data_IF_472522092214
#
_entry.id   IF_472522092214
#
_cell.length_a   1.000
_cell.length_b   1.000
_cell.length_c   1.000
_cell.angle_alpha   90.00
_cell.angle_beta   90.00
_cell.angle_gamma   90.00
#
_symmetry.space_group_name_H-M   'P 1'
#
loop_
_entity.id
_entity.type
_entity.pdbx_description
1 polymer ?
#
# COMPACT_ATOMS: atom_id res chain seq x y z
N UNK A 1 17.66 15.91 -27.38
CA UNK A 1 16.17 15.50 -27.15
C UNK A 1 15.46 16.27 -26.31
N UNK A 2 14.61 17.43 -26.69
CA UNK A 2 13.65 17.40 -24.94
C UNK A 2 13.02 16.22 -25.26
N UNK A 3 13.46 15.52 -24.00
CA UNK A 3 12.11 14.62 -23.66
C UNK A 3 11.01 15.13 -23.18
N UNK A 4 9.48 14.70 -23.22
CA UNK A 4 8.32 15.41 -22.31
C UNK A 4 8.60 15.27 -21.57
N UNK A 5 7.46 16.69 -20.57
CA UNK A 5 8.32 16.71 -19.21
C UNK A 5 7.69 15.69 -18.47
N UNK A 6 7.83 14.89 -17.69
CA UNK A 6 7.74 13.64 -17.08
C UNK A 6 6.32 14.42 -15.61
N UNK A 7 6.20 15.66 -15.66
CA UNK A 7 4.88 15.87 -14.96
C UNK A 7 4.02 15.09 -14.92
N UNK A 8 2.91 14.84 -15.71
CA UNK A 8 2.23 14.20 -15.62
C UNK A 8 2.07 12.96 -14.79
N UNK A 9 3.58 11.85 -14.75
CA UNK A 9 3.51 11.04 -13.78
C UNK A 9 4.12 11.18 -13.08
N UNK A 10 4.35 12.08 -12.27
CA UNK A 10 4.62 12.90 -11.07
C UNK A 10 3.38 13.07 -10.50
N UNK A 11 2.51 13.59 -11.26
CA UNK A 11 1.10 14.00 -10.87
C UNK A 11 0.35 12.34 -10.37
N UNK A 12 0.71 11.46 -10.89
CA UNK A 12 -0.23 10.27 -11.27
C UNK A 12 0.26 9.75 -10.00
N UNK A 13 1.72 10.19 -9.87
CA UNK A 13 2.48 8.85 -8.88
C UNK A 13 1.82 9.70 -7.16
N UNK A 14 1.57 11.33 -7.46
CA UNK A 14 1.28 11.83 -5.87
C UNK A 14 0.09 11.42 -5.67
N UNK A 15 -1.18 11.49 -6.53
CA UNK A 15 -2.76 11.04 -6.52
C UNK A 15 -2.79 9.63 -6.30
N UNK A 16 -1.79 8.75 -6.22
CA UNK A 16 -1.96 7.68 -6.48
C UNK A 16 -1.21 7.05 -4.61
N UNK A 17 -0.27 7.83 -4.56
CA UNK A 17 0.76 7.84 -2.85
C UNK A 17 -0.96 8.13 -2.07
N UNK A 18 -1.45 9.13 -2.23
CA UNK A 18 -2.87 9.73 -1.52
C UNK A 18 -3.58 8.83 -1.37
N UNK A 19 -3.85 7.83 -2.32
CA UNK A 19 -5.20 6.94 -3.11
C UNK A 19 -4.78 5.67 -1.98
N UNK A 20 -3.53 5.01 -1.53
CA UNK A 20 -2.82 3.93 -1.58
C UNK A 20 -3.38 4.28 0.30
N UNK A 21 -3.14 5.54 0.60
CA UNK A 21 -3.13 5.85 2.24
C UNK A 21 -4.45 5.22 2.45
N UNK A 22 -5.49 6.54 1.36
CA UNK A 22 -7.23 6.23 1.84
C UNK A 22 -7.20 4.84 1.83
N UNK A 23 -6.93 3.94 0.75
CA UNK A 23 -7.51 2.54 0.75
C UNK A 23 -6.60 1.80 1.82
N UNK A 24 -6.04 1.90 2.57
CA UNK A 24 -4.82 1.18 3.56
C UNK A 24 -5.81 1.88 5.14
N UNK A 25 -6.48 3.47 4.83
CA UNK A 25 -6.80 3.13 6.39
C UNK A 25 -8.34 2.94 6.00
N UNK A 26 -9.58 2.51 5.21
CA UNK A 26 -10.30 1.90 4.39
C UNK A 26 -10.32 0.49 5.04
N UNK A 27 -9.18 0.10 4.62
CA UNK A 27 -9.26 -1.82 5.05
C UNK A 27 -8.94 -2.03 6.44
N UNK A 28 -8.16 -0.78 7.11
CA UNK A 28 -8.73 -1.15 8.49
C UNK A 28 -10.10 -1.11 9.22
N UNK A 29 -10.23 0.21 8.43
CA UNK A 29 -12.17 0.37 9.18
C UNK A 29 -13.12 -0.87 8.57
N UNK A 30 -12.95 -1.22 7.42
CA UNK A 30 -13.66 -2.64 7.11
C UNK A 30 -13.18 -3.78 8.02
N UNK A 31 -12.03 -3.88 8.41
CA UNK A 31 -11.19 -5.03 9.44
C UNK A 31 -11.78 -4.90 10.12
N UNK A 32 -11.74 -3.55 10.93
CA UNK A 32 -12.18 -3.58 12.62
C UNK A 32 -13.64 -3.65 12.81
N UNK A 33 -14.71 -3.16 11.45
CA UNK A 33 -16.08 -3.44 11.56
C UNK A 33 -16.27 -5.36 11.61
N UNK A 34 -15.74 -5.77 10.56
CA UNK A 34 -15.51 -7.69 10.57
C UNK A 34 -15.04 -8.05 12.11
N UNK A 35 -13.99 -7.41 12.67
CA UNK A 35 -13.68 -7.71 14.33
C UNK A 35 -14.39 -7.69 15.23
N UNK A 36 -15.45 -6.28 15.28
CA UNK A 36 -16.30 -6.38 15.61
C UNK A 36 -17.67 -7.55 15.79
N UNK A 37 -17.80 -7.44 14.34
CA UNK A 37 -19.15 -8.64 14.41
C UNK A 37 -18.73 -9.91 14.39
N UNK A 38 -17.46 -10.26 14.88
CA UNK A 38 -16.72 -11.52 15.23
C UNK A 38 -17.04 -12.05 16.65
N UNK A 39 -16.78 -10.62 17.26
CA UNK A 39 -16.82 -11.09 18.66
C UNK A 39 -18.27 -10.36 19.75
N UNK A 40 -18.96 -9.57 18.94
CA UNK A 40 -20.44 -9.22 19.26
C UNK A 40 -21.69 -11.14 19.25
N UNK A 41 -21.91 -11.40 20.06
CA UNK A 41 -22.80 -12.39 20.64
C UNK A 41 -23.99 -12.67 19.90
N UNK A 42 -24.08 -14.01 18.97
CA UNK A 42 -24.68 -13.95 17.77
C UNK A 42 -25.03 -13.81 16.71
N UNK A 43 -23.89 -12.61 16.62
CA UNK A 43 -23.55 -11.68 15.16
C UNK A 43 -22.97 -13.29 13.73
N UNK A 44 -23.78 -12.91 12.71
CA UNK A 44 -22.96 -13.68 11.54
C UNK A 44 -22.07 -12.46 10.80
N UNK A 45 -20.84 -12.41 10.91
CA UNK A 45 -20.17 -11.53 9.98
C UNK A 45 -20.42 -11.44 8.23
N UNK A 46 -21.12 -10.32 7.98
CA UNK A 46 -21.47 -9.91 6.62
C UNK A 46 -20.61 -10.43 5.22
N UNK A 47 -21.24 -11.38 4.68
CA UNK A 47 -20.24 -11.66 3.79
C UNK A 47 -19.83 -9.95 2.87
N UNK A 48 -20.77 -9.60 1.90
CA UNK A 48 -20.27 -8.79 1.57
C UNK A 48 -19.12 -7.95 1.52
N UNK A 49 -19.02 -7.44 3.74
CA UNK A 49 -17.44 -6.70 3.76
C UNK A 49 -16.43 -7.14 3.96
N UNK A 50 -16.63 -8.95 3.62
CA UNK A 50 -15.44 -9.94 3.38
C UNK A 50 -14.81 -9.72 2.46
N UNK A 51 -15.53 -9.54 0.99
CA UNK A 51 -15.78 -8.96 -0.68
C UNK A 51 -15.40 -8.20 -0.64
N UNK A 52 -15.88 -7.06 0.19
CA UNK A 52 -15.10 -5.47 -0.28
C UNK A 52 -13.64 -5.41 0.54
N UNK A 53 -12.92 -6.04 2.12
CA UNK A 53 -11.99 -5.96 2.41
C UNK A 53 -11.02 -6.68 1.11
N UNK A 54 -11.41 -8.11 1.03
CA UNK A 54 -10.60 -8.36 -0.33
C UNK A 54 -10.17 -7.63 -1.61
N UNK A 55 -11.59 -7.20 -1.93
CA UNK A 55 -11.51 -6.16 -3.14
C UNK A 55 -10.10 -4.94 -2.73
N UNK A 56 -10.99 -4.24 -1.68
CA UNK A 56 -10.00 -3.08 -1.10
C UNK A 56 -8.56 -3.65 -0.94
N UNK A 57 -8.11 -4.74 -0.61
CA UNK A 57 -6.89 -5.46 -0.39
C UNK A 57 -6.08 -5.73 -1.63
N UNK A 58 -6.90 -6.12 -2.68
CA UNK A 58 -6.52 -6.30 -4.02
C UNK A 58 -6.27 -5.18 -4.60
N UNK A 59 -6.72 -4.32 -4.82
CA UNK A 59 -6.47 -2.86 -4.95
C UNK A 59 -5.63 -1.94 -4.62
N UNK A 60 -5.55 -2.10 -3.14
CA UNK A 60 -4.08 -1.51 -2.44
C UNK A 60 -2.99 -2.46 -2.97
N UNK A 61 -2.13 -3.33 -3.29
CA UNK A 61 -1.29 -3.92 -3.82
C UNK A 61 -1.09 -3.68 -5.34
N UNK A 62 -2.28 -3.54 -6.01
CA UNK A 62 -1.68 -3.11 -7.46
C UNK A 62 -1.63 -1.97 -7.69
N UNK A 63 -1.88 -0.87 -6.53
CA UNK A 63 -1.36 0.19 -6.36
C UNK A 63 -0.61 0.35 -5.93
N UNK A 64 0.34 -0.25 -5.14
CA UNK A 64 1.81 -0.27 -4.58
C UNK A 64 2.74 -0.85 -5.83
N UNK A 65 2.35 -1.70 -6.70
CA UNK A 65 3.08 -1.99 -7.65
C UNK A 65 3.18 -1.21 -8.71
N UNK A 66 2.27 -0.32 -8.93
CA UNK A 66 2.13 0.46 -10.10
C UNK A 66 3.02 2.04 -9.59
N UNK A 67 3.12 1.96 -8.01
CA UNK A 67 3.85 3.32 -7.82
C UNK A 67 5.41 3.04 -7.75
N UNK A 68 5.73 1.26 -7.42
CA UNK A 68 6.95 0.95 -7.47
C UNK A 68 7.10 1.55 -9.23
N UNK A 69 6.35 1.01 -10.10
CA UNK A 69 6.65 0.92 -11.70
C UNK A 69 7.22 2.39 -11.93
N UNK A 70 6.20 3.04 -11.54
CA UNK A 70 6.53 4.74 -11.78
C UNK A 70 7.62 4.91 -10.97
N UNK A 71 8.10 4.23 -10.00
CA UNK A 71 8.83 5.33 -9.43
C UNK A 71 10.25 4.68 -10.07
N UNK A 72 10.45 3.26 -10.43
CA UNK A 72 11.75 2.84 -11.54
C UNK A 72 11.76 3.49 -12.45
N UNK A 73 10.51 3.53 -13.16
CA UNK A 73 11.13 4.04 -14.06
C UNK A 73 10.95 5.43 -14.66
N UNK A 74 10.49 6.77 -13.76
CA UNK A 74 10.74 8.27 -13.16
C UNK A 74 12.12 8.11 -13.03
N UNK A 75 12.88 7.28 -12.26
CA UNK A 75 14.46 7.62 -11.51
C UNK A 75 14.79 6.74 -12.25
N UNK A 76 15.04 5.88 -13.43
CA UNK A 76 15.85 5.51 -14.61
C UNK A 76 15.53 6.68 -16.04
N UNK A 77 14.22 7.01 -16.15
CA UNK A 77 14.60 7.65 -16.93
C UNK A 77 14.92 8.94 -16.64
N UNK A 78 15.19 9.72 -15.77
CA UNK A 78 15.81 10.96 -15.18
C UNK A 78 17.35 11.23 -14.65
N UNK A 79 17.58 10.07 -13.82
CA UNK A 79 19.26 9.44 -13.39
C UNK A 79 19.95 8.54 -14.40
N UNK A 80 19.55 7.41 -15.12
CA UNK A 80 20.10 6.73 -15.95
C UNK A 80 20.46 5.24 -14.75
N UNK A 81 20.18 5.83 -13.34
CA UNK A 81 20.78 5.06 -11.89
C UNK A 81 19.78 4.70 -10.92
N UNK A 82 19.55 3.74 -10.19
CA UNK A 82 18.76 3.44 -9.02
C UNK A 82 19.33 4.12 -7.86
N UNK A 83 18.86 4.43 -6.61
CA UNK A 83 19.36 4.56 -5.56
C UNK A 83 19.68 6.12 -4.93
N UNK A 84 19.20 6.88 -5.45
CA UNK A 84 19.58 8.42 -5.02
C UNK A 84 18.34 8.98 -4.19
N UNK A 85 17.90 8.05 -3.65
CA UNK A 85 17.24 8.46 -2.31
C UNK A 85 16.45 7.45 -1.56
N UNK A 86 16.16 7.32 -0.16
CA UNK A 86 15.63 6.17 1.01
C UNK A 86 14.38 5.80 0.57
N UNK A 87 13.50 6.67 -0.65
CA UNK A 87 12.06 6.42 -0.72
C UNK A 87 12.27 5.01 -1.22
N UNK A 88 13.19 4.66 -2.51
CA UNK A 88 13.77 3.29 -3.00
C UNK A 88 13.15 2.36 -2.18
N UNK A 89 14.76 2.05 -1.22
CA UNK A 89 14.81 1.12 -0.14
C UNK A 89 13.44 0.79 0.56
N UNK A 90 12.71 1.99 1.30
CA UNK A 90 11.29 2.20 1.67
C UNK A 90 10.32 1.57 1.38
N UNK A 91 10.18 2.03 0.04
CA UNK A 91 9.29 1.54 -1.13
C UNK A 91 9.37 -0.05 -1.33
N UNK A 92 10.29 -0.68 -1.19
CA UNK A 92 10.71 -2.21 -1.35
C UNK A 92 10.02 -2.74 -0.05
N UNK A 93 10.47 -2.25 0.91
CA UNK A 93 9.87 -2.68 2.15
C UNK A 93 8.30 -2.43 2.16
N UNK A 94 7.91 -1.44 1.59
CA UNK A 94 6.29 -1.52 1.76
C UNK A 94 5.97 -2.70 0.71
N UNK A 95 6.02 -2.53 -0.19
CA UNK A 95 6.34 -4.21 -1.40
C UNK A 95 5.92 -5.24 -0.88
N UNK A 96 7.12 -5.75 -0.09
CA UNK A 96 7.33 -6.46 0.79
C UNK A 96 6.34 -6.77 1.91
N UNK A 97 6.35 -6.34 2.42
CA UNK A 97 5.00 -6.66 3.42
C UNK A 97 3.61 -6.06 3.11
N UNK A 98 3.17 -5.52 1.47
CA UNK A 98 2.00 -5.42 0.94
C UNK A 98 1.61 -7.04 0.31
N UNK A 99 2.46 -7.72 -0.19
CA UNK A 99 2.88 -9.20 -0.37
C UNK A 99 2.63 -10.03 0.79
N UNK A 100 3.06 -10.19 2.07
CA UNK A 100 3.25 -10.89 3.21
C UNK A 100 1.97 -10.66 3.70
N UNK A 101 1.32 -9.30 3.78
CA UNK A 101 0.15 -9.19 4.21
C UNK A 101 -1.11 -9.76 2.91
N UNK A 102 -0.95 -9.65 2.08
CA UNK A 102 -2.21 -10.42 0.94
C UNK A 102 -1.86 -12.29 1.57
N UNK A 103 -0.92 -12.75 1.53
CA UNK A 103 -0.50 -13.73 1.28
C UNK A 103 -0.81 -14.78 3.11
N UNK A 104 -0.65 -13.74 3.76
CA UNK A 104 -1.00 -13.99 5.18
C UNK A 104 -2.57 -14.29 5.31
N UNK A 105 -3.18 -13.19 4.66
CA UNK A 105 -4.75 -13.25 4.27
C UNK A 105 -5.26 -14.26 3.85
N UNK A 106 -4.77 -14.73 2.90
CA UNK A 106 -5.44 -16.19 2.45
C UNK A 106 -5.04 -17.13 3.24
N UNK A 107 -4.39 -17.15 3.81
CA UNK A 107 -4.07 -18.87 4.90
C UNK A 107 -4.54 -18.54 6.31
N UNK A 108 -5.74 -17.28 6.40
CA UNK A 108 -6.52 -17.48 7.52
C UNK A 108 -7.45 -18.42 7.38
N UNK A 109 -7.62 -19.43 8.75
CA UNK A 109 -8.45 -20.77 8.68
C UNK A 109 -8.43 -20.94 10.02
N UNK A 110 -9.68 -21.69 10.29
CA UNK A 110 -9.62 -22.02 12.03
C UNK A 110 -8.58 -23.31 12.40
N UNK A 111 -7.80 -24.15 11.27
CA UNK A 111 -6.38 -24.61 11.57
C UNK A 111 -5.61 -24.01 11.41
N UNK A 112 -5.74 -23.12 10.97
CA UNK A 112 -4.33 -22.11 10.85
C UNK A 112 -4.31 -20.52 11.86
N UNK A 113 -4.52 -21.09 13.21
CA UNK A 113 -4.58 -20.15 14.18
C UNK A 113 -3.73 -18.86 13.75
N UNK A 114 -2.32 -18.75 13.50
CA UNK A 114 -0.89 -18.45 13.59
C UNK A 114 -1.34 -17.24 12.23
N UNK A 115 -2.59 -17.22 11.46
CA UNK A 115 -2.15 -16.71 10.03
C UNK A 115 -2.75 -15.03 10.18
N UNK A 116 -4.18 -15.06 11.26
CA UNK A 116 -4.74 -13.80 11.58
C UNK A 116 -3.47 -12.95 12.48
N UNK A 117 -3.05 -13.09 13.49
CA UNK A 117 -2.03 -12.35 14.13
C UNK A 117 -1.02 -11.44 13.20
N UNK A 118 -0.51 -13.09 12.64
CA UNK A 118 0.74 -12.21 11.08
C UNK A 118 -0.12 -11.32 10.51
N UNK A 119 -0.93 -11.48 9.74
CA UNK A 119 -1.54 -10.15 9.11
C UNK A 119 -1.58 -8.81 9.93
N UNK A 120 -2.21 -9.36 10.78
CA UNK A 120 -1.99 -8.17 11.61
C UNK A 120 -0.76 -7.25 12.31
N UNK A 121 -0.48 -8.04 12.73
CA UNK A 121 1.14 -7.60 12.95
C UNK A 121 2.13 -7.13 11.61
N UNK A 122 1.71 -7.63 10.42
CA UNK A 122 2.13 -6.88 9.16
C UNK A 122 1.45 -5.66 8.56
N UNK A 123 0.40 -5.71 8.90
CA UNK A 123 -0.26 -4.49 8.48
C UNK A 123 -0.01 -3.15 9.29
N UNK A 124 0.10 -3.38 10.99
CA UNK A 124 1.15 -2.66 11.86
C UNK A 124 2.28 -2.03 11.47
N UNK A 125 3.15 -3.09 10.74
CA UNK A 125 4.92 -2.41 10.12
C UNK A 125 4.03 -2.02 9.00
N UNK A 126 3.48 -1.94 8.05
CA UNK A 126 3.22 -2.02 6.86
C UNK A 126 2.68 -0.41 7.05
N UNK A 127 1.67 -0.02 8.11
CA UNK A 127 1.29 1.24 8.34
C UNK A 127 2.24 2.29 9.03
N UNK A 128 3.82 1.35 9.43
CA UNK A 128 4.71 2.60 9.45
C UNK A 128 5.58 2.35 8.53
N UNK A 129 5.85 2.11 7.50
CA UNK A 129 5.80 1.64 6.50
C UNK A 129 5.67 2.52 5.28
N UNK A 130 4.44 2.86 5.13
CA UNK A 130 3.58 3.74 4.58
C UNK A 130 3.31 5.26 5.01
N UNK A 131 4.04 5.73 6.12
CA UNK A 131 3.94 6.52 6.88
C UNK A 131 5.33 7.03 6.11
N UNK A 132 6.28 6.39 6.80
CA UNK A 132 7.90 6.88 5.70
C UNK A 132 8.08 6.71 4.49
N UNK A 133 7.18 5.97 3.83
CA UNK A 133 7.05 5.97 2.45
C UNK A 133 6.42 7.20 1.64
N UNK A 134 5.45 7.48 2.10
CA UNK A 134 4.70 9.05 2.35
C UNK A 134 5.31 9.94 2.10
N UNK A 135 6.10 10.09 3.28
CA UNK A 135 6.84 11.36 3.56
C UNK A 135 7.92 11.72 2.90
N UNK A 136 8.90 10.67 2.52
CA UNK A 136 10.26 10.44 2.01
C UNK A 136 9.29 10.61 0.17
N UNK A 137 8.28 10.10 -0.02
CA UNK A 137 7.98 10.21 -1.60
C UNK A 137 7.26 11.60 -1.81
N UNK A 138 6.96 12.27 -0.68
CA UNK A 138 6.28 13.68 -0.66
C UNK A 138 7.64 14.62 -1.16
N UNK A 139 8.66 14.56 -0.26
CA UNK A 139 9.82 15.37 -0.45
C UNK A 139 10.38 15.24 -2.31
N UNK A 140 10.37 13.71 -2.69
CA UNK A 140 10.66 13.55 -4.17
C UNK A 140 10.10 14.12 -4.93
N UNK A 141 8.46 13.97 -4.72
CA UNK A 141 7.24 14.50 -5.78
C UNK A 141 7.62 15.77 -5.68
N UNK A 142 8.12 17.07 -4.93
CA UNK A 142 8.17 18.14 -4.72
C UNK A 142 9.60 18.69 -5.60
N UNK A 143 10.21 17.62 -5.91
CA UNK A 143 11.39 18.24 -6.28
C UNK A 143 11.12 18.67 -7.81
N UNK A 144 10.14 18.31 -8.10
CA UNK A 144 9.17 17.97 -9.62
C UNK A 144 8.07 18.74 -10.25
N UNK A 145 7.57 19.72 -9.00
CA UNK A 145 6.38 20.44 -8.90
C UNK A 145 6.64 21.79 -8.86
N UNK A 146 6.37 22.62 -9.63
CA UNK A 146 6.69 23.97 -10.08
C UNK A 146 6.40 24.60 -8.65
N UNK A 147 7.23 25.65 -8.06
CA UNK A 147 6.87 26.24 -6.87
C UNK A 147 5.93 27.42 -7.49
#
# INVERSE_FOLDING_TARGET
MHLPSFMWLWRIAAWSMGLTVMLFFGLAAVGLVLRRQRLAPGARPQKWLRILHRGLGIALVLLIVNLLAIGLVGTLGHYGSLGHSWHLPVGLIVVALSFASAWSATRIHPQRPWARPLHLRINSLLFVALALVSLSGWSVVQKYMPQ
#
